data_IF_991987094572
#
_entry.id   IF_991987094572
#
_cell.length_a   1.000
_cell.length_b   1.000
_cell.length_c   1.000
_cell.angle_alpha   90.00
_cell.angle_beta   90.00
_cell.angle_gamma   90.00
#
_symmetry.space_group_name_H-M   'P 1'
#
loop_
_entity.id
_entity.type
_entity.pdbx_description
1 polymer ?
#
# COMPACT_ATOMS: atom_id res chain seq x y z
N UNK A 1 2.62 -15.88 -11.18
CA UNK A 1 2.09 -17.01 -10.17
C UNK A 1 0.74 -17.13 -9.67
N UNK A 2 -0.47 -17.13 -10.47
CA UNK A 2 -1.64 -16.83 -9.50
C UNK A 2 -2.09 -17.78 -8.60
N UNK A 3 -2.32 -17.01 -7.03
CA UNK A 3 -2.64 -17.99 -6.46
C UNK A 3 -4.13 -18.45 -6.68
N UNK A 4 -4.18 -20.10 -7.25
CA UNK A 4 -5.79 -20.84 -7.54
C UNK A 4 -6.52 -21.16 -6.83
N UNK A 5 -6.03 -20.42 -5.44
CA UNK A 5 -7.10 -20.62 -3.92
C UNK A 5 -7.85 -19.21 -3.71
N UNK A 6 -7.35 -18.49 -4.64
CA UNK A 6 -8.19 -17.25 -4.52
C UNK A 6 -9.17 -16.81 -5.37
N UNK A 7 -9.40 -17.64 -6.33
CA UNK A 7 -10.54 -17.63 -7.02
C UNK A 7 -11.74 -18.33 -6.68
N UNK A 8 -11.23 -19.64 -5.86
CA UNK A 8 -12.63 -19.88 -5.15
C UNK A 8 -13.15 -19.45 -3.66
N UNK A 9 -12.74 -18.13 -3.53
CA UNK A 9 -12.83 -17.71 -2.20
C UNK A 9 -14.33 -16.78 -2.65
N UNK A 10 -15.54 -16.75 -1.66
CA UNK A 10 -16.40 -15.56 -1.53
C UNK A 10 -15.39 -14.19 -1.11
N UNK A 11 -16.54 -13.36 -1.44
CA UNK A 11 -15.65 -11.65 -1.39
C UNK A 11 -15.90 -11.66 -0.10
N UNK A 12 -16.38 -12.35 0.79
CA UNK A 12 -16.08 -11.90 2.96
C UNK A 12 -14.41 -12.47 3.05
N UNK A 13 -14.37 -14.11 2.34
CA UNK A 13 -13.04 -14.65 2.45
C UNK A 13 -11.56 -14.00 2.28
N UNK A 14 -12.14 -13.57 0.24
CA UNK A 14 -10.66 -12.48 -0.08
C UNK A 14 -10.83 -11.13 0.74
N UNK A 15 -11.45 -10.48 1.66
CA UNK A 15 -11.58 -9.50 2.09
C UNK A 15 -10.53 -9.41 3.40
N UNK A 16 -10.90 -10.63 4.31
CA UNK A 16 -10.16 -11.21 5.21
C UNK A 16 -9.01 -11.65 5.13
N UNK A 17 -9.05 -12.22 3.83
CA UNK A 17 -7.49 -12.60 4.30
C UNK A 17 -6.84 -11.80 3.56
N UNK A 18 -6.81 -10.70 2.57
CA UNK A 18 -6.15 -9.61 2.39
C UNK A 18 -5.93 -8.75 2.92
N UNK A 19 -7.15 -8.31 4.49
CA UNK A 19 -7.00 -7.40 5.78
C UNK A 19 -5.20 -8.23 6.39
N UNK A 20 -6.10 -9.72 6.56
CA UNK A 20 -4.97 -10.50 7.42
C UNK A 20 -3.49 -10.35 7.00
N UNK A 21 -3.48 -10.39 5.59
CA UNK A 21 -1.69 -9.99 4.46
C UNK A 21 -1.29 -9.21 4.66
N UNK A 22 -1.55 -7.92 5.04
CA UNK A 22 -1.76 -6.49 5.01
C UNK A 22 -0.89 -6.09 6.43
N UNK A 23 -1.67 -6.82 7.43
CA UNK A 23 -1.49 -6.97 8.56
C UNK A 23 -0.17 -7.51 9.05
N UNK A 24 0.01 -8.90 8.50
CA UNK A 24 1.08 -9.57 8.90
C UNK A 24 2.28 -9.03 7.84
N UNK A 25 2.38 -8.43 6.78
CA UNK A 25 3.12 -7.69 6.22
C UNK A 25 3.58 -6.58 6.86
N UNK A 26 2.78 -5.72 7.05
CA UNK A 26 3.32 -4.81 7.80
C UNK A 26 4.00 -4.95 9.63
N UNK A 27 4.08 -6.54 9.88
CA UNK A 27 4.08 -6.71 11.63
C UNK A 27 2.92 -5.98 12.03
N UNK A 28 2.04 -5.36 11.84
CA UNK A 28 0.99 -4.73 12.66
C UNK A 28 1.05 -3.06 12.62
N UNK A 29 2.33 -2.74 11.83
CA UNK A 29 2.12 -1.21 11.93
C UNK A 29 1.68 -0.47 11.00
N UNK A 30 0.70 -0.70 10.36
CA UNK A 30 -0.73 -0.11 9.79
C UNK A 30 -1.58 -0.44 10.63
N UNK A 31 -1.95 0.86 10.37
CA UNK A 31 -3.39 1.16 11.46
C UNK A 31 -4.74 0.16 10.87
N UNK A 32 -5.70 0.10 11.33
CA UNK A 32 -7.19 -0.63 10.63
C UNK A 32 -7.84 0.71 10.24
N UNK A 33 -7.74 1.71 10.23
CA UNK A 33 -8.02 3.24 9.48
C UNK A 33 -7.33 3.26 8.18
N UNK A 34 -6.19 2.85 8.02
CA UNK A 34 -5.01 2.84 6.55
C UNK A 34 -5.19 1.36 6.31
N UNK A 35 -5.66 0.12 6.60
CA UNK A 35 -5.99 -0.54 6.24
C UNK A 35 -7.38 -0.17 5.50
N UNK A 36 -8.31 -0.21 6.21
CA UNK A 36 -9.80 0.15 5.66
C UNK A 36 -9.47 1.08 4.37
N UNK A 37 -9.15 1.81 4.48
CA UNK A 37 -8.29 3.23 3.36
C UNK A 37 -8.01 2.27 2.04
N UNK A 38 -6.86 1.49 2.00
CA UNK A 38 -6.88 0.20 1.21
C UNK A 38 -8.01 -0.61 0.87
N UNK A 39 -8.66 -1.03 1.76
CA UNK A 39 -9.85 -1.74 1.06
C UNK A 39 -11.26 -1.36 0.49
N UNK A 40 -11.37 0.12 0.60
CA UNK A 40 -12.07 0.69 0.03
C UNK A 40 -11.96 1.31 -1.25
N UNK A 41 -10.33 1.12 -1.56
CA UNK A 41 -9.76 1.66 -3.48
C UNK A 41 -9.89 0.24 -3.84
N UNK A 42 -9.51 -0.67 -3.71
CA UNK A 42 -9.54 -1.74 -4.23
C UNK A 42 -10.83 -2.69 -4.96
N UNK A 43 -10.39 -3.20 -6.25
CA UNK A 43 -11.33 -4.73 -5.94
C UNK A 43 -10.97 -6.25 -5.49
N UNK A 44 -11.73 -6.64 -4.85
CA UNK A 44 -11.37 -8.18 -4.13
C UNK A 44 -11.56 -9.16 -5.22
N UNK A 45 -12.44 -8.73 -6.36
CA UNK A 45 -11.74 -9.64 -7.51
C UNK A 45 -10.34 -9.51 -8.12
N UNK A 46 -9.56 -8.98 -8.29
CA UNK A 46 -8.05 -8.82 -8.71
C UNK A 46 -7.03 -9.52 -7.65
N UNK A 47 -6.24 -10.05 -7.58
CA UNK A 47 -4.61 -10.16 -6.66
C UNK A 47 -3.79 -9.01 -7.37
N UNK A 48 -3.27 -8.88 -6.04
CA UNK A 48 -2.31 -7.68 -6.03
C UNK A 48 -1.24 -8.14 -5.07
N UNK A 49 0.38 -7.56 -5.74
CA UNK A 49 1.34 -7.69 -4.72
C UNK A 49 1.21 -6.34 -3.76
N UNK A 50 2.11 -7.26 -3.03
CA UNK A 50 2.33 -5.70 -1.80
C UNK A 50 3.56 -5.09 -1.67
N UNK A 51 4.15 -4.32 -1.26
CA UNK A 51 5.25 -3.80 -1.10
C UNK A 51 5.41 -2.53 0.28
N UNK A 52 6.46 -2.91 0.93
CA UNK A 52 6.35 -2.08 2.04
C UNK A 52 7.49 -1.58 2.22
N UNK A 53 7.71 -0.06 2.36
CA UNK A 53 8.98 0.61 2.28
C UNK A 53 9.02 1.29 3.62
N UNK A 54 10.32 1.08 4.59
CA UNK A 54 11.10 1.56 5.31
C UNK A 54 11.55 3.27 5.46
N UNK A 55 12.22 2.72 4.41
CA UNK A 55 13.11 3.89 3.82
C UNK A 55 12.51 5.13 3.13
N UNK A 56 11.94 6.35 3.55
CA UNK A 56 11.19 7.11 2.50
C UNK A 56 11.86 7.33 1.20
N UNK A 57 12.64 7.55 1.54
CA UNK A 57 13.34 7.48 -0.52
C UNK A 57 13.70 6.43 -1.02
N UNK A 58 13.12 5.47 -0.61
CA UNK A 58 13.24 4.47 -1.74
C UNK A 58 11.48 4.49 -1.79
N UNK A 59 10.66 4.33 -0.96
CA UNK A 59 9.62 4.92 -1.69
C UNK A 59 9.02 6.15 -2.37
N UNK A 60 9.97 7.48 -1.88
CA UNK A 60 9.72 8.75 -3.11
C UNK A 60 10.12 7.85 -4.40
N UNK A 61 11.08 7.50 -4.69
CA UNK A 61 11.80 7.16 -5.57
C UNK A 61 10.81 6.50 -6.35
N UNK A 62 10.34 5.73 -5.68
CA UNK A 62 9.05 4.75 -6.79
C UNK A 62 8.04 5.57 -7.15
N UNK A 63 7.54 6.38 -5.97
CA UNK A 63 6.15 7.27 -5.95
C UNK A 63 6.24 8.56 -7.31
N UNK A 64 7.65 8.62 -7.55
CA UNK A 64 7.62 9.79 -8.71
C UNK A 64 7.56 9.19 -9.94
N UNK A 65 8.48 7.98 -10.14
CA UNK A 65 8.37 7.34 -11.51
C UNK A 65 7.76 6.41 -11.44
N UNK A 66 5.86 6.21 -10.34
CA UNK A 66 4.90 5.94 -11.14
C UNK A 66 4.18 6.30 -12.53
N UNK A 67 3.72 5.82 -13.12
CA UNK A 67 3.12 6.34 -14.33
C UNK A 67 1.55 6.95 -13.47
N UNK A 68 0.88 8.35 -13.56
CA UNK A 68 0.29 8.93 -13.58
C UNK A 68 -1.67 8.51 -13.66
N UNK A 69 -1.65 7.82 -14.98
CA UNK A 69 -2.26 7.49 -15.95
C UNK A 69 -3.13 6.13 -15.41
N UNK A 70 -1.80 5.16 -14.27
CA UNK A 70 -1.90 4.02 -13.76
C UNK A 70 -2.24 4.06 -12.77
N UNK A 71 -2.00 5.19 -11.64
CA UNK A 71 -1.52 5.25 -10.56
C UNK A 71 -3.10 5.77 -9.52
N UNK A 72 -2.47 5.56 -8.37
CA UNK A 72 -4.39 5.80 -7.65
C UNK A 72 -3.44 6.00 -6.03
N UNK A 73 -3.08 7.06 -5.34
CA UNK A 73 -3.34 7.63 -4.25
C UNK A 73 -4.39 7.14 -3.70
N UNK A 74 -3.76 6.30 -2.66
CA UNK A 74 -4.85 6.25 -1.10
C UNK A 74 -5.00 6.78 0.08
N UNK A 75 -3.63 6.83 0.75
CA UNK A 75 -3.79 8.07 2.24
C UNK A 75 -2.43 8.07 1.89
N UNK A 76 -2.41 9.24 2.99
CA UNK A 76 -0.76 9.69 2.98
C UNK A 76 -0.42 11.08 1.32
N UNK A 77 -0.06 11.86 1.45
CA UNK A 77 0.83 12.93 0.63
C UNK A 77 1.27 12.10 -0.31
N UNK A 78 1.08 11.02 -0.84
CA UNK A 78 1.52 10.73 -1.88
C UNK A 78 0.93 10.57 -3.40
N UNK A 79 1.11 11.58 -3.62
CA UNK A 79 0.38 12.10 -5.27
C UNK A 79 1.56 10.87 -5.97
N UNK A 80 1.34 10.29 -6.37
CA UNK A 80 2.03 9.23 -7.44
C UNK A 80 1.76 9.82 -9.00
N UNK A 81 3.15 10.15 -9.34
CA UNK A 81 3.45 9.83 -11.01
C UNK A 81 3.81 11.33 -11.57
N UNK A 82 3.34 12.42 -10.61
CA UNK A 82 3.76 13.91 -11.10
C UNK A 82 4.64 14.37 -10.71
N UNK A 83 5.83 14.49 -10.84
CA UNK A 83 7.10 15.27 -10.66
C UNK A 83 6.98 16.76 -10.36
N UNK A 84 7.89 16.85 -9.05
CA UNK A 84 7.48 18.15 -8.34
C UNK A 84 5.98 17.86 -6.88
N UNK A 85 5.02 17.31 -7.46
CA UNK A 85 4.30 17.36 -6.74
C UNK A 85 4.29 16.08 -5.80
N UNK A 86 5.16 15.20 -5.96
CA UNK A 86 5.29 13.87 -5.48
C UNK A 86 6.14 14.02 -4.48
N UNK A 87 7.32 14.79 -4.59
CA UNK A 87 8.32 15.11 -4.04
C UNK A 87 7.81 16.15 -2.86
N UNK A 88 7.29 17.33 -2.98
CA UNK A 88 6.43 18.21 -2.25
C UNK A 88 5.67 17.97 -1.19
N UNK A 89 4.55 16.94 -1.61
CA UNK A 89 3.81 16.52 -0.42
C UNK A 89 4.49 15.40 0.07
N UNK A 90 5.06 14.12 -0.28
CA UNK A 90 4.97 13.46 0.25
C UNK A 90 6.22 13.85 1.82
N UNK A 91 5.97 13.36 2.54
CA UNK A 91 6.10 13.72 3.99
C UNK A 91 6.76 12.15 4.50
N UNK A 92 8.05 11.96 5.03
CA UNK A 92 8.13 10.71 5.51
C UNK A 92 8.33 10.26 6.88
N UNK A 93 7.64 11.18 7.48
CA UNK A 93 6.88 11.43 9.21
C UNK A 93 6.04 10.46 8.80
N UNK A 94 4.87 10.80 8.18
CA UNK A 94 3.42 9.28 8.15
C UNK A 94 3.67 8.26 7.22
N UNK A 95 2.77 7.53 7.38
CA UNK A 95 2.68 6.46 6.57
C UNK A 95 1.94 6.64 5.28
N UNK A 96 2.12 6.21 4.10
CA UNK A 96 1.57 6.84 3.03
C UNK A 96 1.59 5.09 2.17
N UNK A 97 0.01 5.83 1.22
CA UNK A 97 -0.40 4.24 -0.13
C UNK A 97 -0.55 4.69 -1.00
N UNK A 98 0.26 4.11 -2.22
CA UNK A 98 -0.75 4.19 -3.52
C UNK A 98 -0.58 2.96 -4.35
N UNK A 99 -1.43 2.97 -4.91
CA UNK A 99 -1.38 1.55 -6.26
C UNK A 99 -1.13 1.80 -7.66
N UNK A 100 -0.71 1.13 -8.33
CA UNK A 100 -0.14 1.14 -9.69
C UNK A 100 -0.97 -0.08 -9.95
N UNK A 101 -1.20 0.26 -11.31
CA UNK A 101 -1.94 -0.93 -12.19
C UNK A 101 -1.20 -0.84 -13.33
N UNK A 102 -1.00 -2.93 -12.69
CA UNK A 102 0.35 -3.40 -13.70
C UNK A 102 -0.53 -4.51 -14.29
N UNK A 103 0.22 -6.11 -15.02
CA UNK A 103 0.04 -7.21 -15.34
C UNK A 103 -0.34 -7.64 -13.87
N UNK A 104 0.06 -7.27 -12.51
CA UNK A 104 -0.48 -7.65 -11.20
C UNK A 104 0.20 -6.12 -10.44
N UNK A 105 -1.51 -5.46 -10.02
CA UNK A 105 -1.63 -4.20 -9.43
C UNK A 105 -1.07 -4.44 -7.97
N UNK A 106 -0.43 -3.09 -7.58
CA UNK A 106 0.99 -3.51 -7.13
C UNK A 106 0.41 -2.47 -5.49
N UNK A 107 0.38 -2.79 -4.63
CA UNK A 107 -0.05 -1.74 -3.28
C UNK A 107 0.80 -1.45 -2.71
N UNK A 108 1.74 -0.47 -2.73
CA UNK A 108 3.22 0.49 -2.18
C UNK A 108 2.60 1.01 -1.27
N UNK A 109 2.99 0.29 0.16
CA UNK A 109 2.99 1.31 1.37
C UNK A 109 4.07 1.65 2.04
N UNK A 110 4.06 3.10 2.42
CA UNK A 110 5.17 3.50 3.12
C UNK A 110 4.89 3.41 4.50
N UNK A 111 5.60 3.13 5.76
CA UNK A 111 5.73 2.55 7.03
C UNK A 111 7.12 3.21 7.66
N UNK A 112 6.65 4.67 8.59
CA UNK A 112 7.87 5.48 9.01
C UNK A 112 8.41 4.61 10.16
N UNK A 113 9.75 4.32 10.17
CA UNK A 113 10.83 4.11 11.00
C UNK A 113 10.12 4.22 12.63
N UNK A 114 9.74 5.42 12.92
CA UNK A 114 8.92 5.54 14.01
C UNK A 114 7.87 5.06 14.45
N UNK A 115 7.46 4.33 13.29
CA UNK A 115 6.07 3.43 13.82
C UNK A 115 6.60 1.78 14.24
N UNK A 116 8.18 1.71 13.95
CA UNK A 116 8.91 0.43 13.80
C UNK A 116 9.65 0.05 15.34
N UNK A 117 9.62 1.42 16.15
CA UNK A 117 10.22 1.60 17.50
C UNK A 117 8.65 1.45 18.68
N UNK A 118 7.49 1.24 18.29
CA UNK A 118 6.71 0.68 19.39
C UNK A 118 6.44 -0.72 19.85
N UNK A 119 7.67 -0.84 20.06
CA UNK A 119 7.26 -2.10 20.93
C UNK A 119 7.90 -2.15 22.47
N UNK A 120 7.45 -1.08 23.20
CA UNK A 120 7.31 -1.13 24.79
C UNK A 120 6.37 -0.44 24.70
N UNK A 121 4.91 -0.97 25.39
CA UNK A 121 5.53 -1.74 27.00
C UNK A 121 4.09 -2.16 27.17
#
# INVERSE_FOLDING_TARGET
>A
MVNESFSVLSEHERSSKLRTVLKNRSEGRISESEIRAVMDVISLKKQYAIRIYIEPDEFRKNLVLADPSRSKTVFGSAIAGVPGLSERFFSGTHAAAYITKNNVDIIHIYIPQQRMGKGED
#
